data_IF_596765294011
#
_entry.id   IF_596765294011
#
_cell.length_a   1.000
_cell.length_b   1.000
_cell.length_c   1.000
_cell.angle_alpha   90.00
_cell.angle_beta   90.00
_cell.angle_gamma   90.00
#
_symmetry.space_group_name_H-M   'P 1'
#
loop_
_entity.id
_entity.type
_entity.pdbx_description
1 polymer ?
#
# COMPACT_ATOMS: atom_id res chain seq x y z
N UNK A 1 3.80 28.12 12.78
CA UNK A 1 2.51 28.03 11.72
C UNK A 1 2.04 26.47 11.92
N UNK A 2 0.95 25.80 11.98
CA UNK A 2 0.46 25.08 12.80
C UNK A 2 0.43 23.44 11.63
N UNK A 3 0.93 22.54 11.41
CA UNK A 3 0.65 21.82 10.15
C UNK A 3 -0.70 20.72 11.30
N UNK A 4 -0.74 20.27 10.03
CA UNK A 4 -2.20 19.25 10.60
C UNK A 4 -1.49 17.69 9.70
N UNK A 5 -1.88 16.52 10.48
CA UNK A 5 -1.73 15.33 9.84
C UNK A 5 -2.65 14.77 10.02
N UNK A 6 -2.67 13.03 9.26
CA UNK A 6 -4.18 12.50 9.08
C UNK A 6 -3.45 10.87 9.06
N UNK A 7 -4.12 9.79 9.39
CA UNK A 7 -3.82 8.82 9.12
C UNK A 7 -5.56 8.27 8.50
N UNK A 8 -5.51 7.64 7.42
CA UNK A 8 -6.71 7.29 6.04
C UNK A 8 -6.64 5.87 6.36
N UNK A 9 -7.16 5.08 6.18
CA UNK A 9 -7.90 3.81 5.72
C UNK A 9 -8.20 3.76 4.37
N UNK A 10 -7.42 4.06 3.18
CA UNK A 10 -7.58 4.04 1.69
C UNK A 10 -8.12 2.84 1.36
N UNK A 11 -9.97 2.97 1.12
CA UNK A 11 -10.51 1.87 0.32
C UNK A 11 -9.91 1.89 -1.38
N UNK A 12 -10.29 0.48 -1.36
CA UNK A 12 -10.37 0.02 -2.79
C UNK A 12 -10.76 0.96 -3.58
N UNK A 13 -10.96 1.86 -4.81
CA UNK A 13 -11.20 2.38 -5.99
C UNK A 13 -11.50 3.90 -6.35
N UNK A 14 -10.21 4.20 -5.11
CA UNK A 14 -9.33 5.48 -4.73
C UNK A 14 -8.47 6.31 -5.56
N UNK A 15 -8.30 7.27 -5.93
CA UNK A 15 -7.07 8.17 -6.17
C UNK A 15 -6.15 8.24 -4.97
N UNK A 16 -5.24 8.43 -4.53
CA UNK A 16 -4.14 9.00 -4.07
C UNK A 16 -4.25 10.61 -3.63
N UNK A 17 -5.27 11.29 -3.81
CA UNK A 17 -5.21 12.54 -4.99
C UNK A 17 -6.43 13.46 -4.58
N UNK A 18 -6.00 14.62 -4.54
CA UNK A 18 -7.16 15.73 -4.03
C UNK A 18 -7.87 16.16 -5.08
N UNK A 19 -7.28 16.42 -6.43
CA UNK A 19 -7.96 17.08 -7.39
C UNK A 19 -7.75 16.06 -8.85
N UNK A 20 -8.50 16.14 -9.65
CA UNK A 20 -8.46 15.58 -10.83
C UNK A 20 -7.99 16.25 -11.35
N UNK A 21 -6.82 15.90 -12.65
CA UNK A 21 -5.77 15.72 -13.52
C UNK A 21 -6.48 15.84 -14.66
N UNK A 22 -7.58 15.07 -15.03
CA UNK A 22 -7.91 15.25 -16.33
C UNK A 22 -9.58 14.84 -16.12
N UNK A 23 -10.70 14.71 -16.83
CA UNK A 23 -11.51 15.03 -16.60
C UNK A 23 -12.36 13.46 -16.73
N UNK A 24 -12.07 12.36 -15.49
CA UNK A 24 -12.48 11.49 -15.21
C UNK A 24 -13.87 11.42 -14.15
N UNK A 25 -14.25 10.73 -14.18
CA UNK A 25 -15.23 10.35 -13.00
C UNK A 25 -14.96 9.49 -12.12
N UNK A 26 -13.48 9.80 -10.87
CA UNK A 26 -13.26 8.80 -10.29
C UNK A 26 -12.81 9.48 -9.13
N UNK A 27 -13.48 8.32 -7.86
CA UNK A 27 -13.21 8.69 -6.49
C UNK A 27 -11.83 9.61 -5.82
N UNK A 28 -11.78 10.67 -5.06
CA UNK A 28 -10.86 11.15 -4.62
C UNK A 28 -10.69 10.99 -3.09
N UNK A 29 -9.35 11.35 -2.41
CA UNK A 29 -9.58 11.33 -1.12
C UNK A 29 -10.52 12.88 -0.28
N UNK A 30 -10.93 13.57 -1.13
CA UNK A 30 -11.62 14.42 -0.26
C UNK A 30 -13.34 14.25 -0.05
N UNK A 31 -13.54 13.21 -0.53
CA UNK A 31 -14.38 12.35 -0.10
C UNK A 31 -14.85 11.92 1.13
N UNK A 32 -13.49 11.46 1.55
CA UNK A 32 -13.52 11.25 3.56
C UNK A 32 -13.72 12.29 4.31
N UNK A 33 -13.15 13.52 4.09
CA UNK A 33 -12.97 14.21 5.27
C UNK A 33 -12.79 15.55 4.75
N UNK A 34 -13.53 16.77 5.32
CA UNK A 34 -13.66 18.39 5.23
C UNK A 34 -11.61 18.32 5.53
N UNK A 35 -10.90 18.23 4.65
CA UNK A 35 -9.44 18.25 4.62
C UNK A 35 -8.55 19.48 5.35
N UNK A 36 -7.77 19.94 5.85
CA UNK A 36 -7.62 21.45 5.55
C UNK A 36 -7.15 22.08 4.25
N UNK A 37 -6.52 22.89 3.55
CA UNK A 37 -6.22 23.56 2.73
C UNK A 37 -4.54 23.20 3.07
N UNK A 38 -3.85 23.28 1.72
CA UNK A 38 -2.70 22.45 1.73
C UNK A 38 -2.07 20.83 2.06
N UNK A 39 -3.57 20.53 2.47
CA UNK A 39 -2.86 18.77 3.12
C UNK A 39 -2.53 17.92 1.14
N UNK A 40 -1.71 17.29 1.67
CA UNK A 40 -1.11 16.31 0.69
C UNK A 40 -0.94 15.39 1.11
N UNK A 41 -1.26 13.66 0.17
CA UNK A 41 -0.81 12.87 0.25
C UNK A 41 0.54 12.25 0.70
N UNK A 42 1.10 11.58 1.68
CA UNK A 42 2.71 11.23 1.71
C UNK A 42 2.68 10.15 0.96
N UNK A 43 3.45 10.00 0.11
CA UNK A 43 3.38 9.04 -1.69
C UNK A 43 1.99 8.55 -1.84
N UNK A 44 1.84 7.39 -2.56
CA UNK A 44 0.68 7.11 -2.91
C UNK A 44 0.46 5.72 -3.62
N UNK A 45 -0.72 5.05 -2.83
CA UNK A 45 -1.23 3.83 -3.55
C UNK A 45 -2.28 4.18 -4.52
N UNK A 46 -2.16 2.95 -5.14
CA UNK A 46 -2.90 3.02 -6.61
C UNK A 46 -4.03 3.06 -6.14
N UNK A 47 -5.09 3.33 -7.45
CA UNK A 47 -6.80 2.65 -7.27
C UNK A 47 -6.87 1.10 -6.64
N UNK A 48 -6.14 0.79 -7.11
CA UNK A 48 -6.65 -0.65 -7.16
C UNK A 48 -5.98 -1.44 -5.48
N UNK A 49 -5.15 -0.80 -5.01
CA UNK A 49 -4.42 -1.04 -3.49
C UNK A 49 -5.32 0.03 -2.33
N UNK A 50 -5.12 -0.79 -1.23
CA UNK A 50 -5.85 -0.70 0.06
C UNK A 50 -5.19 0.33 1.51
N UNK A 51 -5.29 0.74 2.36
CA UNK A 51 -4.94 0.25 3.71
C UNK A 51 -4.25 1.64 3.85
N UNK A 52 -3.15 1.72 4.65
CA UNK A 52 -2.80 2.68 5.56
C UNK A 52 -2.01 4.06 4.29
N UNK A 53 -2.97 5.17 4.89
CA UNK A 53 -2.33 6.06 3.76
C UNK A 53 -1.89 7.45 5.10
N UNK A 54 -0.97 8.46 4.52
CA UNK A 54 -0.62 9.44 5.76
C UNK A 54 -1.07 10.64 4.74
N UNK A 55 -1.63 11.42 5.35
CA UNK A 55 -1.52 12.95 4.88
C UNK A 55 -1.04 14.07 5.90
N UNK A 56 -0.80 15.09 5.25
CA UNK A 56 -0.20 15.82 6.01
C UNK A 56 -0.09 17.24 5.20
N UNK A 57 -0.15 18.54 5.86
CA UNK A 57 0.50 20.02 5.22
C UNK A 57 1.63 20.20 5.68
N UNK A 58 2.66 19.35 6.34
CA UNK A 58 4.18 19.29 6.05
C UNK A 58 5.08 18.98 5.60
N UNK A 59 5.37 19.13 4.00
CA UNK A 59 6.33 19.00 3.11
C UNK A 59 7.79 18.26 3.83
N UNK A 60 8.24 18.72 4.58
CA UNK A 60 9.37 18.23 5.28
C UNK A 60 8.99 16.53 5.87
N UNK A 61 8.05 16.59 6.78
CA UNK A 61 7.43 14.84 6.68
C UNK A 61 7.13 14.55 6.22
N UNK A 62 6.57 15.36 4.66
CA UNK A 62 6.14 14.17 3.69
C UNK A 62 7.19 13.87 2.92
N UNK A 63 8.63 14.35 2.67
CA UNK A 63 9.80 14.14 2.12
C UNK A 63 10.56 13.06 3.33
N UNK A 64 10.44 12.47 3.97
CA UNK A 64 11.39 12.15 5.17
C UNK A 64 10.40 10.52 5.41
N UNK A 65 9.34 10.31 5.04
CA UNK A 65 8.21 9.41 4.62
C UNK A 65 8.61 8.75 3.85
N UNK A 66 8.74 9.56 2.51
CA UNK A 66 8.90 9.15 1.19
C UNK A 66 10.40 8.37 0.80
N UNK A 67 11.25 9.01 2.04
CA UNK A 67 12.25 8.29 1.45
C UNK A 67 12.69 6.65 1.82
N UNK A 68 14.01 6.20 1.23
CA UNK A 68 14.11 5.09 1.25
C UNK A 68 14.63 4.73 2.88
N UNK A 69 14.50 5.65 3.78
CA UNK A 69 14.35 5.29 5.50
C UNK A 69 13.40 4.70 6.26
N UNK A 70 12.27 4.83 5.64
CA UNK A 70 10.94 4.25 5.99
C UNK A 70 10.59 3.20 5.37
N UNK A 71 10.36 2.24 5.88
CA UNK A 71 9.64 0.62 5.56
C UNK A 71 8.21 0.88 5.68
N UNK A 72 8.14 0.23 4.70
CA UNK A 72 6.43 0.18 3.88
C UNK A 72 6.23 -1.40 4.25
N UNK A 73 5.10 -1.77 4.97
CA UNK A 73 4.62 -3.17 4.54
C UNK A 73 3.43 -3.42 3.94
N UNK A 74 3.26 -4.27 3.27
CA UNK A 74 1.69 -4.63 2.92
C UNK A 74 1.57 -5.94 3.29
N UNK A 75 0.42 -6.55 3.66
CA UNK A 75 -0.39 -7.91 3.04
C UNK A 75 -0.83 -7.85 1.67
N UNK A 76 -0.31 -8.76 1.24
CA UNK A 76 -0.78 -9.46 0.11
C UNK A 76 -1.67 -10.66 -0.45
N UNK A 77 -2.78 -10.76 -0.81
CA UNK A 77 -3.40 -11.82 -1.17
C UNK A 77 -2.81 -12.20 -2.79
N UNK A 78 -2.40 -13.31 -2.77
CA UNK A 78 -1.94 -13.55 -4.11
C UNK A 78 -3.06 -14.96 -4.78
N UNK A 79 -2.70 -15.30 -6.13
CA UNK A 79 -3.29 -16.47 -6.55
C UNK A 79 -2.54 -17.33 -6.20
N UNK A 80 -3.25 -18.65 -5.80
CA UNK A 80 -2.40 -20.09 -5.68
C UNK A 80 -1.94 -19.41 -4.14
N UNK A 81 -0.83 -20.63 -4.26
CA UNK A 81 -0.48 -21.17 -2.70
C UNK A 81 1.04 -21.03 -2.75
N UNK A 82 1.36 -19.21 -2.29
CA UNK A 82 2.73 -18.78 -2.19
C UNK A 82 3.55 -19.85 -1.54
N UNK A 83 4.76 -20.18 -1.96
CA UNK A 83 5.61 -21.32 -1.57
C UNK A 83 7.10 -20.07 -0.55
N UNK A 84 7.74 -21.09 -0.06
CA UNK A 84 8.68 -20.56 0.70
C UNK A 84 10.06 -20.02 -0.52
N UNK A 85 9.99 -21.46 -1.16
CA UNK A 85 10.99 -20.33 -2.59
C UNK A 85 10.65 -19.13 -3.00
N UNK A 86 9.34 -19.13 -3.20
CA UNK A 86 9.26 -17.66 -3.87
C UNK A 86 9.00 -16.56 -2.79
N UNK A 87 9.06 -16.66 -1.86
CA UNK A 87 9.17 -15.49 -0.35
C UNK A 87 10.47 -15.55 -0.54
N UNK A 88 11.45 -16.65 -0.54
CA UNK A 88 13.21 -16.66 -0.20
C UNK A 88 13.71 -15.95 -1.58
N UNK A 89 13.13 -16.08 -2.74
CA UNK A 89 13.35 -15.01 -4.11
C UNK A 89 13.18 -13.83 -3.78
N UNK A 90 11.72 -13.24 -3.67
CA UNK A 90 11.35 -11.74 -2.87
C UNK A 90 12.57 -11.43 -2.02
N UNK A 91 12.75 -12.31 -0.73
CA UNK A 91 13.89 -11.56 -0.12
C UNK A 91 15.01 -11.01 -0.73
N UNK A 92 15.47 -12.05 -1.59
CA UNK A 92 16.93 -11.77 -2.03
C UNK A 92 17.19 -10.43 -3.03
N UNK A 93 15.40 -10.31 -3.79
CA UNK A 93 15.49 -9.11 -4.43
C UNK A 93 14.77 -10.15 -6.13
N UNK A 94 14.26 -9.58 -6.96
CA UNK A 94 13.55 -10.11 -7.77
C UNK A 94 13.57 -9.31 -9.14
N UNK A 95 13.80 -9.46 -10.48
CA UNK A 95 14.01 -8.59 -11.64
C UNK A 95 12.39 -8.00 -11.93
N UNK A 96 12.43 -7.07 -12.23
CA UNK A 96 11.25 -6.47 -12.44
C UNK A 96 10.68 -5.43 -13.48
N UNK A 97 9.78 -5.20 -14.29
CA UNK A 97 9.97 -4.41 -15.71
C UNK A 97 9.81 -2.80 -15.12
N UNK A 98 10.62 -1.73 -14.92
CA UNK A 98 10.16 -0.55 -14.62
C UNK A 98 10.85 0.43 -15.53
N UNK A 99 9.81 1.62 -15.96
CA UNK A 99 10.44 2.90 -17.15
C UNK A 99 10.91 2.04 -18.11
N UNK A 100 10.30 0.72 -19.02
CA UNK A 100 10.82 0.27 -20.16
C UNK A 100 12.16 -0.69 -19.92
N UNK A 101 12.66 -0.47 -18.88
CA UNK A 101 13.72 -1.38 -18.35
C UNK A 101 13.85 -2.31 -17.77
N UNK A 102 14.88 -3.19 -17.36
CA UNK A 102 14.88 -4.03 -16.51
C UNK A 102 15.00 -3.49 -15.07
N UNK A 103 14.70 -4.02 -13.73
CA UNK A 103 15.13 -3.34 -12.60
C UNK A 103 15.61 -4.57 -11.26
N UNK A 104 16.45 -4.65 -10.97
CA UNK A 104 16.69 -5.64 -10.07
C UNK A 104 16.11 -4.53 -8.48
N UNK A 105 15.00 -5.23 -7.82
CA UNK A 105 14.68 -4.93 -6.62
C UNK A 105 15.62 -5.04 -5.32
N UNK A 106 15.80 -3.97 -4.48
CA UNK A 106 16.51 -4.22 -3.23
C UNK A 106 16.33 -5.60 -2.26
N UNK A 107 16.78 -6.26 -1.63
CA UNK A 107 16.52 -6.93 -0.77
C UNK A 107 15.48 -6.44 0.23
N UNK A 108 14.49 -7.56 0.69
CA UNK A 108 13.39 -7.27 1.62
C UNK A 108 12.86 -8.35 2.45
N UNK A 109 12.53 -7.65 3.24
CA UNK A 109 11.40 -8.90 4.34
C UNK A 109 10.16 -9.36 3.58
N UNK A 110 9.97 -10.24 3.60
CA UNK A 110 8.72 -11.23 3.30
C UNK A 110 8.78 -12.27 4.04
N UNK A 111 7.56 -12.98 4.30
CA UNK A 111 6.85 -14.11 5.05
C UNK A 111 5.22 -14.23 4.75
N UNK A 112 5.11 -15.49 4.46
CA UNK A 112 3.61 -16.23 4.22
C UNK A 112 2.78 -15.52 5.98
N UNK A 113 1.53 -15.51 5.52
CA UNK A 113 0.85 -15.35 6.81
C UNK A 113 0.11 -16.71 6.90
N UNK A 114 0.05 -17.23 8.05
CA UNK A 114 -0.26 -18.08 9.04
C UNK A 114 -2.17 -17.91 8.97
N UNK A 115 -2.68 -16.74 9.15
CA UNK A 115 -3.94 -16.32 9.04
C UNK A 115 -4.45 -15.72 8.32
N UNK A 116 -5.71 -15.54 7.64
CA UNK A 116 -6.37 -14.91 6.95
C UNK A 116 -6.01 -13.06 6.96
N UNK A 117 -5.97 -12.36 7.09
CA UNK A 117 -6.11 -10.97 7.81
C UNK A 117 -7.20 -10.64 7.50
N UNK A 118 -8.26 -9.73 8.26
CA UNK A 118 -9.65 -8.93 7.97
C UNK A 118 -9.38 -7.85 8.17
N UNK A 119 -9.77 -7.63 6.66
CA UNK A 119 -9.57 -6.01 6.09
C UNK A 119 -11.15 -5.92 5.70
N UNK A 120 -12.22 -6.44 6.17
CA UNK A 120 -13.79 -6.10 5.61
C UNK A 120 -14.02 -6.34 4.64
N UNK A 121 -15.25 -6.26 3.66
CA UNK A 121 -15.02 -6.17 2.13
C UNK A 121 -14.49 -5.42 1.60
N UNK A 122 -14.30 -5.83 0.26
CA UNK A 122 -13.91 -4.98 -0.73
C UNK A 122 -14.92 -4.46 -1.73
N UNK A 123 -15.12 -3.22 -2.47
CA UNK A 123 -16.20 -2.86 -2.84
C UNK A 123 -15.88 -3.48 -4.15
N UNK A 124 -15.04 -3.92 -4.88
CA UNK A 124 -14.62 -5.04 -6.26
C UNK A 124 -14.49 -6.40 -5.56
N UNK A 125 -15.37 -7.40 -5.91
CA UNK A 125 -15.28 -8.86 -5.55
C UNK A 125 -14.19 -9.32 -5.94
N UNK A 126 -12.94 -10.16 -4.79
CA UNK A 126 -12.05 -10.58 -5.36
C UNK A 126 -12.87 -12.43 -6.27
N UNK A 127 -11.82 -12.88 -6.99
CA UNK A 127 -12.51 -13.60 -7.52
C UNK A 127 -12.77 -15.07 -6.27
N UNK A 128 -13.75 -16.10 -7.03
CA UNK A 128 -14.22 -17.23 -5.62
C UNK A 128 -13.20 -18.15 -6.00
N UNK A 129 -13.51 -19.29 -4.77
CA UNK A 129 -12.84 -20.51 -5.29
C UNK A 129 -12.91 -21.59 -6.10
N UNK A 130 -13.48 -20.95 -7.04
CA UNK A 130 -14.07 -22.05 -8.24
C UNK A 130 -12.34 -21.65 -9.22
N UNK A 131 -11.80 -20.82 -8.86
CA UNK A 131 -10.57 -20.05 -9.88
C UNK A 131 -9.32 -20.68 -9.06
N UNK A 132 -9.36 -21.67 -7.70
CA UNK A 132 -8.26 -21.92 -7.62
C UNK A 132 -8.21 -21.30 -5.95
N UNK A 133 -6.92 -21.64 -5.11
CA UNK A 133 -6.96 -21.27 -3.80
C UNK A 133 -5.75 -19.91 -3.79
N UNK A 134 -5.97 -18.97 -2.96
CA UNK A 134 -5.22 -17.93 -2.57
C UNK A 134 -4.47 -18.04 -1.53
N UNK A 135 -3.39 -17.88 -1.49
CA UNK A 135 -2.86 -17.12 0.19
C UNK A 135 -2.13 -15.74 0.45
N UNK A 136 -2.18 -15.51 1.64
CA UNK A 136 -1.73 -13.93 2.43
C UNK A 136 -0.04 -14.21 2.38
N UNK A 137 1.04 -13.44 2.11
CA UNK A 137 1.95 -12.86 2.51
C UNK A 137 2.11 -11.44 3.08
N UNK A 138 3.14 -11.16 4.19
CA UNK A 138 3.71 -10.06 4.27
C UNK A 138 4.99 -9.51 3.36
N UNK A 139 4.91 -8.20 2.78
CA UNK A 139 5.89 -7.87 1.70
C UNK A 139 6.65 -6.52 2.72
N UNK A 140 7.69 -6.51 3.30
CA UNK A 140 8.16 -4.82 3.57
C UNK A 140 9.20 -4.92 3.16
N UNK A 141 8.89 -3.56 2.14
CA UNK A 141 9.68 -2.82 1.17
C UNK A 141 10.51 -1.25 2.13
N UNK A 142 11.74 -1.09 1.39
CA UNK A 142 12.06 0.70 1.76
C UNK A 142 12.30 1.25 0.41
N UNK A 143 11.58 0.74 -0.19
CA UNK A 143 11.74 1.68 -1.83
C UNK A 143 10.75 1.68 -2.40
N UNK A 144 9.84 2.56 -3.67
CA UNK A 144 8.81 2.67 -4.01
C UNK A 144 8.55 2.81 -5.50
N UNK A 145 8.88 1.88 -6.18
CA UNK A 145 8.69 1.66 -7.47
C UNK A 145 7.18 1.56 -7.84
N UNK A 146 7.32 2.08 -9.33
CA UNK A 146 5.43 1.96 -9.78
C UNK A 146 4.95 0.20 -9.73
N UNK A 147 4.35 -0.12 -8.51
CA UNK A 147 3.41 -0.99 -8.59
C UNK A 147 4.37 -1.96 -8.37
N UNK A 148 5.65 -1.85 -7.50
CA UNK A 148 6.57 -2.55 -7.07
C UNK A 148 6.62 -3.94 -6.33
N UNK A 149 5.46 -3.98 -5.10
CA UNK A 149 4.69 -4.73 -4.77
C UNK A 149 4.58 -6.31 -5.10
N UNK A 150 3.05 -5.69 -6.20
CA UNK A 150 2.54 -6.61 -7.35
C UNK A 150 3.44 -7.00 -8.61
N UNK A 151 4.65 -6.25 -8.95
CA UNK A 151 5.53 -6.71 -9.84
C UNK A 151 6.28 -7.90 -9.04
N UNK A 152 6.25 -7.73 -8.11
CA UNK A 152 7.45 -8.86 -7.10
C UNK A 152 6.72 -10.36 -7.22
N UNK A 153 5.42 -9.84 -6.97
CA UNK A 153 4.47 -11.15 -6.88
C UNK A 153 4.51 -11.86 -7.77
N UNK A 154 4.42 -11.35 -9.19
CA UNK A 154 4.12 -11.54 -10.46
C UNK A 154 5.02 -12.13 -10.91
N UNK A 155 6.24 -11.61 -10.60
CA UNK A 155 7.71 -12.02 -11.19
C UNK A 155 8.41 -13.54 -10.46
N UNK A 156 7.65 -13.79 -9.13
CA UNK A 156 8.20 -15.12 -8.65
C UNK A 156 6.77 -16.28 -8.92
N UNK A 157 6.03 -16.12 -9.62
CA UNK A 157 4.69 -16.74 -10.36
C UNK A 157 3.50 -16.60 -9.58
N UNK A 158 3.05 -15.57 -8.74
CA UNK A 158 2.05 -15.07 -7.53
C UNK A 158 1.19 -13.74 -7.82
N UNK A 159 0.22 -13.66 -8.91
CA UNK A 159 -0.01 -12.36 -9.02
C UNK A 159 -0.70 -12.03 -7.98
N UNK A 160 -0.48 -11.13 -7.48
CA UNK A 160 -1.66 -10.12 -6.89
C UNK A 160 -3.33 -10.02 -7.08
N UNK A 161 -3.79 -10.58 -6.28
CA UNK A 161 -5.57 -9.95 -5.94
C UNK A 161 -5.79 -8.99 -5.15
N UNK A 162 -5.04 -9.29 -3.84
CA UNK A 162 -5.73 -8.08 -3.11
C UNK A 162 -4.30 -7.39 -2.33
N UNK A 163 -3.78 -5.97 -2.53
CA UNK A 163 -2.66 -5.42 -1.73
C UNK A 163 -3.65 -4.37 -0.65
N UNK A 164 -2.75 -4.43 0.35
CA UNK A 164 -3.47 -3.66 1.72
C UNK A 164 -2.04 -3.25 2.31
N UNK A 165 -1.79 -1.87 2.07
CA UNK A 165 -0.43 -1.16 3.14
C UNK A 165 -0.84 -1.59 4.59
N UNK A 166 -0.18 -1.61 5.48
CA UNK A 166 -0.40 -2.17 7.02
C UNK A 166 0.28 -1.68 7.50
N UNK A 167 1.67 -0.77 7.53
CA UNK A 167 2.46 -0.10 7.85
C UNK A 167 3.26 0.76 7.33
N UNK A 168 3.55 1.88 8.11
CA UNK A 168 5.07 3.13 7.63
C UNK A 168 5.49 3.39 8.66
N UNK A 169 6.44 2.71 8.95
CA UNK A 169 7.66 2.98 9.84
C UNK A 169 7.06 2.44 11.15
N UNK A 170 6.85 2.96 12.33
CA UNK A 170 6.09 2.77 13.41
C UNK A 170 4.40 3.01 13.26
N UNK A 171 4.05 3.41 12.65
CA UNK A 171 2.23 3.63 12.07
C UNK A 171 1.98 2.94 11.49
N UNK A 172 1.44 1.80 12.21
CA UNK A 172 0.17 0.96 11.58
C UNK A 172 -1.38 1.12 11.43
N UNK A 173 -2.14 -0.04 10.56
CA UNK A 173 -3.35 0.63 10.31
C UNK A 173 -4.09 0.33 11.38
N UNK A 174 -3.71 -0.86 12.07
CA UNK A 174 -4.68 -1.60 13.48
C UNK A 174 -6.07 -1.40 12.82
N UNK A 175 -6.83 -1.35 13.48
CA UNK A 175 -8.49 -1.61 13.61
C UNK A 175 -9.22 -0.47 12.88
N UNK A 176 -8.55 0.10 12.10
CA UNK A 176 -9.18 1.53 10.86
C UNK A 176 -9.88 1.12 10.28
N UNK A 177 -11.07 1.37 10.28
CA UNK A 177 -11.88 0.73 9.15
C UNK A 177 -11.70 1.04 8.03
N UNK A 178 -12.02 0.54 6.49
CA UNK A 178 -11.86 1.00 5.44
C UNK A 178 -12.58 2.28 4.97
N UNK A 179 -12.10 3.69 4.84
CA UNK A 179 -12.97 4.77 4.50
C UNK A 179 -12.48 5.80 6.43
N UNK A 180 -11.94 5.47 6.67
CA UNK A 180 -12.17 5.61 8.11
C UNK A 180 -11.02 7.02 8.17
N UNK A 181 -10.78 8.15 8.47
CA UNK A 181 -9.91 9.17 8.61
C UNK A 181 -9.59 9.48 10.62
N UNK A 182 -8.27 9.82 10.83
CA UNK A 182 -7.53 9.91 12.32
C UNK A 182 -6.94 11.00 12.00
N UNK A 183 -6.92 12.56 13.06
CA UNK A 183 -6.36 13.25 12.77
C UNK A 183 -5.23 13.18 14.32
N UNK A 184 -4.17 13.27 14.09
CA UNK A 184 -2.94 12.70 15.00
C UNK A 184 -2.22 14.14 15.10
N UNK A 185 -1.75 14.53 16.04
CA UNK A 185 -0.70 15.52 16.77
C UNK A 185 0.50 15.47 15.61
N UNK A 186 0.85 14.31 15.88
CA UNK A 186 2.18 13.80 14.65
C UNK A 186 2.43 12.51 14.22
N UNK A 187 2.91 11.81 13.34
CA UNK A 187 3.49 10.35 13.15
C UNK A 187 3.95 10.00 13.67
N UNK A 188 4.46 9.04 14.74
CA UNK A 188 5.36 8.51 15.18
C UNK A 188 5.99 7.03 14.30
N UNK A 189 6.78 7.83 14.05
CA UNK A 189 7.40 7.16 12.20
C UNK A 189 8.79 6.52 12.69
N UNK A 190 9.37 6.50 13.56
CA UNK A 190 11.01 5.93 14.34
C UNK A 190 10.42 5.37 15.86
#
# INVERSE_FOLDING_TARGET
MKYYHFILHKPYGYLSQFKYELKRNKKLLGDFHDFPEGIMAIGRLDEDSEGLLLLTTDGKVSDYICSSKVDKEYYVQVDGMITEEAISKMKSGVEIGFEGAKYMTKPCQAYILESIPDFGPRAKKIRDERHGPTSWASITVNEGKFRQVRKMTAAVGFPTLRLVRVRIGKVHLNHLQSGQVLEVPKFNIL
#
